data_IF_863850109558
#
_entry.id   IF_863850109558
#
_cell.length_a   1.000
_cell.length_b   1.000
_cell.length_c   1.000
_cell.angle_alpha   90.00
_cell.angle_beta   90.00
_cell.angle_gamma   90.00
#
_symmetry.space_group_name_H-M   'P 1'
#
loop_
_entity.id
_entity.type
_entity.pdbx_description
1 polymer ?
#
# COMPACT_ATOMS: atom_id res chain seq x y z
N UNK A 1 5.09 -6.92 9.23
CA UNK A 1 4.72 -6.04 9.87
C UNK A 1 4.30 -5.19 9.49
N UNK A 2 2.94 -4.40 9.64
CA UNK A 2 2.32 -2.95 9.07
C UNK A 2 2.95 -1.96 9.64
N UNK A 3 3.12 -1.08 8.41
CA UNK A 3 4.29 0.56 8.88
C UNK A 3 3.19 1.39 8.93
N UNK A 4 2.29 1.32 8.35
CA UNK A 4 0.66 2.33 8.91
C UNK A 4 -0.44 1.85 8.19
N UNK A 5 -1.59 2.62 8.13
CA UNK A 5 -2.85 2.59 7.20
C UNK A 5 -3.81 3.70 7.38
N UNK A 6 -4.19 3.88 5.78
CA UNK A 6 -5.06 4.75 6.06
C UNK A 6 -6.85 4.33 5.31
N UNK A 7 -7.86 4.60 5.76
CA UNK A 7 -9.24 4.51 5.06
C UNK A 7 -8.99 5.96 4.24
N UNK A 8 -9.75 5.36 3.04
CA UNK A 8 -10.15 6.11 1.82
C UNK A 8 -11.75 6.61 1.94
N UNK A 9 -11.98 7.27 1.55
CA UNK A 9 -13.94 7.59 0.90
C UNK A 9 -13.38 6.04 -0.66
N UNK A 10 -15.22 5.77 -0.56
CA UNK A 10 -15.15 5.51 -2.08
C UNK A 10 -14.36 5.61 -3.23
N UNK A 11 -13.87 4.84 -4.21
CA UNK A 11 -13.20 5.33 -5.34
C UNK A 11 -14.10 5.12 -6.35
N UNK A 12 -14.33 6.89 -7.01
CA UNK A 12 -15.40 6.87 -8.27
C UNK A 12 -14.29 5.82 -9.40
N UNK A 13 -15.36 5.32 -10.54
CA UNK A 13 -14.32 4.56 -11.69
C UNK A 13 -13.68 5.63 -12.38
N UNK A 14 -11.75 5.31 -12.76
CA UNK A 14 -10.90 6.27 -12.96
C UNK A 14 -10.23 6.90 -12.51
N UNK A 15 -10.83 7.38 -11.20
CA UNK A 15 -10.38 8.09 -10.23
C UNK A 15 -9.45 8.01 -9.40
N UNK A 16 -8.30 8.40 -8.79
CA UNK A 16 -6.99 8.10 -7.59
C UNK A 16 -7.33 9.46 -6.77
N UNK A 17 -6.73 8.43 -5.72
CA UNK A 17 -6.46 9.49 -4.50
C UNK A 17 -4.89 9.51 -4.18
N UNK A 18 -4.40 10.10 -3.85
CA UNK A 18 -2.79 10.57 -3.62
C UNK A 18 -2.65 10.81 -1.95
N UNK A 19 -1.84 9.97 -1.51
CA UNK A 19 -1.72 8.92 -0.02
C UNK A 19 -0.28 9.72 0.13
N UNK A 20 -0.23 10.45 1.34
CA UNK A 20 1.42 10.48 1.56
C UNK A 20 1.52 9.52 3.12
N UNK A 21 2.45 9.09 3.70
CA UNK A 21 2.80 8.55 4.88
C UNK A 21 4.06 8.43 5.09
N UNK A 22 4.66 9.21 6.44
CA UNK A 22 6.15 9.25 7.01
C UNK A 22 6.29 8.03 7.99
N UNK A 23 6.95 7.43 8.02
CA UNK A 23 7.45 6.02 8.90
C UNK A 23 8.95 6.35 9.27
N UNK A 24 9.48 6.31 10.40
CA UNK A 24 10.94 6.14 10.98
C UNK A 24 10.89 4.80 11.75
N UNK A 25 11.94 3.95 11.12
CA UNK A 25 11.52 2.43 11.19
C UNK A 25 13.22 2.36 11.90
N UNK A 26 13.55 1.21 13.10
CA UNK A 26 14.47 1.29 14.14
C UNK A 26 15.86 0.50 13.18
N UNK A 27 15.57 0.04 12.21
CA UNK A 27 16.26 -0.72 11.29
C UNK A 27 16.43 -0.57 10.27
N UNK A 28 17.86 -0.88 9.50
CA UNK A 28 18.01 -0.96 7.88
C UNK A 28 17.08 -1.53 7.31
N UNK A 29 16.14 -0.65 6.10
CA UNK A 29 15.36 -1.08 5.33
C UNK A 29 16.06 -1.51 4.14
N UNK A 30 17.10 -1.40 3.85
CA UNK A 30 17.31 -1.16 2.53
C UNK A 30 17.53 -2.93 2.00
N UNK A 31 17.48 -3.13 0.78
CA UNK A 31 16.89 -4.74 0.16
C UNK A 31 15.79 -5.40 0.70
N UNK A 32 15.21 -4.70 1.47
CA UNK A 32 13.43 -5.04 2.19
C UNK A 32 12.58 -4.88 1.05
N UNK A 33 11.19 -5.13 1.02
CA UNK A 33 9.85 -4.86 -0.12
C UNK A 33 9.33 -4.25 0.68
N UNK A 34 8.51 -2.82 -0.19
CA UNK A 34 7.20 -2.56 0.94
C UNK A 34 6.25 -2.62 0.12
N UNK A 35 5.37 -3.03 0.67
CA UNK A 35 3.98 -3.71 -0.22
C UNK A 35 2.43 -2.53 0.18
N UNK A 36 2.00 -1.93 -0.51
CA UNK A 36 1.04 -1.81 -0.78
C UNK A 36 -0.59 -2.02 -1.21
N UNK A 37 -1.35 -2.53 0.38
CA UNK A 37 -2.46 -3.21 -0.43
C UNK A 37 -3.83 -2.75 -0.23
N UNK A 38 -4.59 -2.18 -0.86
CA UNK A 38 -5.73 -1.51 -1.02
C UNK A 38 -6.47 -2.91 -0.48
N UNK A 39 -7.62 -2.17 -0.27
CA UNK A 39 -8.88 -2.71 0.87
C UNK A 39 -8.10 -4.23 1.25
N UNK A 40 -7.03 -4.44 2.21
CA UNK A 40 -6.58 -5.22 2.58
C UNK A 40 -7.32 -6.44 3.33
N UNK A 41 -8.47 -6.13 4.16
CA UNK A 41 -9.90 -6.94 4.34
C UNK A 41 -10.77 -7.89 3.50
N UNK A 42 -10.51 -7.07 2.63
CA UNK A 42 -11.44 -7.80 1.20
C UNK A 42 -13.06 -7.00 1.33
N UNK A 43 -13.28 -6.09 1.66
CA UNK A 43 -14.54 -5.74 1.85
C UNK A 43 -14.98 -5.35 1.26
N UNK A 44 -14.80 -4.76 -0.03
CA UNK A 44 -15.41 -4.42 -1.77
C UNK A 44 -14.67 -5.74 -2.53
N UNK A 45 -15.70 -6.39 -2.85
CA UNK A 45 -15.65 -7.37 -4.21
C UNK A 45 -15.33 -6.47 -5.34
N UNK A 46 -14.30 -6.48 -6.18
CA UNK A 46 -13.44 -5.80 -7.27
C UNK A 46 -13.65 -7.42 -8.32
N UNK A 47 -13.48 -6.40 -9.31
CA UNK A 47 -13.35 -7.69 -10.43
C UNK A 47 -12.10 -8.32 -10.81
N UNK A 48 -11.28 -8.04 -9.91
CA UNK A 48 -9.46 -8.73 -9.97
C UNK A 48 -9.22 -7.89 -8.88
N UNK A 49 -9.13 -8.83 -7.49
CA UNK A 49 -8.68 -8.90 -6.32
C UNK A 49 -7.05 -8.74 -6.49
N UNK A 50 -6.74 -9.42 -7.55
CA UNK A 50 -5.30 -9.91 -7.65
C UNK A 50 -4.25 -8.49 -7.72
N UNK A 51 -5.19 -7.50 -8.32
CA UNK A 51 -4.15 -6.20 -8.73
C UNK A 51 -4.56 -4.64 -7.37
N UNK A 52 -4.51 -5.27 -6.12
CA UNK A 52 -4.53 -4.61 -5.15
C UNK A 52 -3.23 -4.76 -4.34
N UNK A 53 -2.60 -5.10 -5.18
CA UNK A 53 -0.86 -5.35 -4.32
C UNK A 53 -0.50 -4.49 -5.08
N UNK A 54 0.73 -3.32 -4.67
CA UNK A 54 1.49 -2.76 -5.26
C UNK A 54 2.65 -3.35 -4.41
N UNK A 55 4.00 -3.51 -5.38
CA UNK A 55 5.50 -3.65 -4.46
C UNK A 55 6.73 -2.84 -4.86
N UNK A 56 7.51 -1.92 -3.91
CA UNK A 56 8.63 -1.45 -4.12
C UNK A 56 9.62 -2.09 -3.06
N UNK A 57 10.76 -2.14 -3.91
CA UNK A 57 12.29 -2.72 -3.45
C UNK A 57 12.99 -1.54 -2.84
N UNK A 58 13.21 -1.24 -1.87
CA UNK A 58 14.35 -0.65 -1.18
C UNK A 58 15.31 -0.73 -1.88
N UNK A 59 15.86 0.12 -2.67
CA UNK A 59 17.65 -0.01 -3.25
C UNK A 59 18.35 -0.18 -1.96
N UNK A 60 19.30 -0.77 -2.43
CA UNK A 60 20.72 -1.10 -1.70
C UNK A 60 21.23 0.52 -2.60
N UNK A 61 21.95 1.34 -1.77
CA UNK A 61 22.70 2.46 -2.18
C UNK A 61 24.31 1.41 -2.69
#
# INVERSE_FOLDING_TARGET
STVGEVTVPGLESGKSYFIEMQATLPIDVRGMRMRYIADSENVIEESNENNNVGELLIEMD
#
